data_IF_668552428570
#
_entry.id   IF_668552428570
#
_cell.length_a   1.000
_cell.length_b   1.000
_cell.length_c   1.000
_cell.angle_alpha   90.00
_cell.angle_beta   90.00
_cell.angle_gamma   90.00
#
_symmetry.space_group_name_H-M   'P 1'
#
loop_
_entity.id
_entity.type
_entity.pdbx_description
1 polymer ?
#
# COMPACT_ATOMS: atom_id res chain seq x y z
N UNK A 1 -11.10 25.42 8.43
CA UNK A 1 -10.18 25.12 7.79
C UNK A 1 -9.89 26.28 6.80
N UNK A 2 -8.58 26.26 6.87
CA UNK A 2 -8.01 27.55 5.81
C UNK A 2 -8.13 27.50 4.67
N UNK A 3 -8.08 28.64 4.03
CA UNK A 3 -8.79 28.63 2.52
C UNK A 3 -7.68 28.55 1.86
N UNK A 4 -6.80 27.29 1.89
CA UNK A 4 -5.28 27.19 1.19
C UNK A 4 -6.16 26.99 -0.89
N UNK A 5 -7.49 26.89 -1.15
CA UNK A 5 -7.74 26.39 -2.25
C UNK A 5 -7.21 27.41 -4.14
N UNK A 6 -6.25 28.69 -3.45
CA UNK A 6 -5.83 29.57 -4.62
C UNK A 6 -4.48 29.67 -4.38
N UNK A 7 -4.12 29.20 -3.17
CA UNK A 7 -2.27 29.35 -3.45
C UNK A 7 -1.34 28.78 -4.46
N UNK A 8 -1.04 29.58 -5.25
CA UNK A 8 0.37 29.22 -5.83
C UNK A 8 1.51 29.17 -5.95
N UNK A 9 1.80 29.99 -4.87
CA UNK A 9 2.79 30.27 -3.97
C UNK A 9 3.06 30.97 -3.08
N UNK A 10 4.06 30.19 -2.19
CA UNK A 10 4.73 30.82 -0.76
C UNK A 10 6.21 30.96 -0.61
N UNK A 11 5.71 33.11 -0.18
CA UNK A 11 7.19 33.34 0.01
C UNK A 11 7.96 33.48 1.55
N UNK A 12 8.75 32.71 1.55
CA UNK A 12 9.32 32.30 3.07
C UNK A 12 10.48 32.98 3.32
N UNK A 13 10.69 33.87 4.24
CA UNK A 13 11.37 35.18 4.89
C UNK A 13 11.61 34.98 6.20
N UNK A 14 13.03 35.27 6.50
CA UNK A 14 13.58 35.54 8.18
C UNK A 14 13.60 37.16 8.32
N UNK A 15 13.32 37.30 9.72
CA UNK A 15 13.12 38.43 10.22
C UNK A 15 14.13 38.64 11.28
N UNK A 16 15.23 39.56 11.39
CA UNK A 16 16.04 40.01 13.04
C UNK A 16 15.88 41.20 12.60
N UNK A 17 15.55 41.71 14.10
CA UNK A 17 15.34 43.36 14.54
C UNK A 17 16.52 43.72 15.61
N UNK A 18 16.88 44.89 16.01
CA UNK A 18 17.33 45.37 16.77
C UNK A 18 15.91 45.82 17.81
N UNK A 19 15.46 45.20 18.45
CA UNK A 19 15.08 45.49 19.29
C UNK A 19 13.82 44.83 19.86
N UNK A 20 12.65 44.54 20.94
CA UNK A 20 11.69 43.60 20.88
C UNK A 20 10.91 44.33 20.16
N UNK A 21 9.94 43.39 19.29
CA UNK A 21 9.34 43.87 18.41
C UNK A 21 8.15 42.13 18.46
N UNK A 22 6.85 43.06 18.37
CA UNK A 22 5.31 42.15 18.20
C UNK A 22 4.96 41.99 16.62
N UNK A 23 4.03 40.64 16.52
CA UNK A 23 3.52 40.24 15.48
C UNK A 23 2.66 41.51 15.07
N UNK A 24 1.66 42.38 15.36
CA UNK A 24 1.03 43.30 15.35
C UNK A 24 2.15 44.54 14.41
N UNK A 25 3.74 44.70 14.55
CA UNK A 25 4.83 45.35 14.27
C UNK A 25 5.14 44.71 13.17
N UNK A 26 5.36 43.85 13.22
CA UNK A 26 5.90 43.23 11.44
C UNK A 26 4.83 43.27 10.24
N UNK A 27 4.02 43.15 10.88
CA UNK A 27 1.92 43.17 10.00
C UNK A 27 2.17 44.50 9.06
N UNK A 28 2.31 45.67 10.19
CA UNK A 28 2.30 46.32 10.10
C UNK A 28 3.59 47.28 9.09
N UNK A 29 4.50 46.70 9.29
CA UNK A 29 5.78 47.19 8.77
C UNK A 29 5.58 47.04 7.10
N UNK A 30 5.08 45.45 6.98
CA UNK A 30 5.38 44.81 5.77
C UNK A 30 3.79 45.84 4.90
N UNK A 31 2.63 45.97 5.22
CA UNK A 31 1.87 46.56 4.59
C UNK A 31 2.24 47.99 4.55
N UNK A 32 2.72 48.78 6.18
CA UNK A 32 3.16 50.24 5.64
C UNK A 32 4.32 50.58 4.19
N UNK A 33 5.49 49.74 4.40
CA UNK A 33 6.87 50.15 3.68
C UNK A 33 6.68 49.93 2.11
N UNK A 34 5.43 48.39 1.82
CA UNK A 34 5.75 48.45 0.60
C UNK A 34 4.63 48.69 -0.15
N UNK A 35 3.06 49.63 0.53
CA UNK A 35 2.27 50.93 0.10
C UNK A 35 3.39 51.58 -0.70
N UNK A 36 2.48 51.63 -1.76
CA UNK A 36 3.67 53.08 -2.89
C UNK A 36 4.33 52.40 -3.28
N UNK A 37 5.19 51.23 -2.97
CA UNK A 37 6.82 51.24 -3.68
C UNK A 37 6.47 50.20 -4.70
N UNK A 38 4.80 48.79 -5.07
CA UNK A 38 4.60 48.44 -5.96
C UNK A 38 3.65 49.01 -6.99
N UNK A 39 3.41 49.93 -7.07
CA UNK A 39 1.81 50.38 -8.07
C UNK A 39 0.98 50.07 -7.17
N UNK A 40 -0.38 50.68 -8.17
CA UNK A 40 -1.93 50.35 -7.50
C UNK A 40 -2.41 49.02 -7.49
N UNK A 41 -1.66 48.42 -8.23
CA UNK A 41 -2.15 46.87 -9.22
C UNK A 41 -1.82 45.85 -7.85
N UNK A 42 -0.72 45.86 -7.41
CA UNK A 42 0.03 44.87 -6.42
C UNK A 42 -0.41 45.64 -4.47
N UNK A 43 -1.37 46.75 -4.53
CA UNK A 43 -1.45 47.29 -2.78
C UNK A 43 -2.01 46.04 -1.99
N UNK A 44 -1.25 45.51 -1.87
CA UNK A 44 -0.85 44.53 -0.48
C UNK A 44 -2.50 44.22 -0.11
N UNK A 45 -2.98 45.69 0.82
CA UNK A 45 -4.47 45.39 1.92
C UNK A 45 -5.46 45.16 0.76
N UNK A 46 -5.36 45.66 -0.74
CA UNK A 46 -6.24 45.36 -1.63
C UNK A 46 -6.67 43.73 -2.12
N UNK A 47 -5.41 43.27 -2.13
CA UNK A 47 -5.10 41.99 -2.75
C UNK A 47 -5.07 41.29 -1.74
N UNK A 48 -5.07 41.24 -0.36
CA UNK A 48 -5.88 40.75 0.23
C UNK A 48 -7.56 40.30 0.45
N UNK A 49 -8.15 41.58 0.80
CA UNK A 49 -9.49 41.68 0.35
C UNK A 49 -10.34 40.61 -0.85
N UNK A 50 -8.89 40.65 -1.96
CA UNK A 50 -9.77 40.15 -3.17
C UNK A 50 -9.28 38.74 -3.14
N UNK A 51 -8.64 38.62 -1.65
CA UNK A 51 -8.08 37.04 -1.85
C UNK A 51 -6.83 36.68 -2.74
N UNK A 52 -6.31 37.23 -3.13
CA UNK A 52 -5.04 36.98 -4.14
C UNK A 52 -4.07 37.34 -3.06
N UNK A 53 -3.59 37.85 -2.27
CA UNK A 53 -2.61 37.67 -0.89
C UNK A 53 -3.91 37.00 0.32
N UNK A 54 -2.87 35.83 0.60
CA UNK A 54 -3.58 35.15 1.91
C UNK A 54 -3.27 35.75 3.17
N UNK A 55 -3.61 35.04 4.11
CA UNK A 55 -3.27 34.93 5.98
C UNK A 55 -1.27 35.57 5.90
N UNK A 56 -0.58 36.91 6.33
CA UNK A 56 0.71 36.83 6.46
C UNK A 56 0.90 36.12 7.73
N UNK A 57 1.40 34.78 7.75
CA UNK A 57 1.79 34.71 9.14
C UNK A 57 3.08 34.81 9.77
N UNK A 58 3.35 35.06 10.99
CA UNK A 58 4.41 36.04 11.01
C UNK A 58 5.02 35.66 12.77
N UNK A 59 6.20 34.59 13.02
CA UNK A 59 6.74 33.92 14.28
C UNK A 59 7.61 34.92 14.87
N UNK A 60 7.74 35.48 15.79
CA UNK A 60 8.83 36.29 16.41
C UNK A 60 8.78 35.99 18.08
N UNK A 61 9.96 35.52 18.38
CA UNK A 61 10.95 35.37 19.50
C UNK A 61 12.01 36.60 19.56
N UNK A 62 11.45 37.03 21.00
CA UNK A 62 12.51 37.81 21.68
C UNK A 62 13.05 37.88 22.80
N UNK A 63 14.26 37.69 22.64
CA UNK A 63 15.20 37.30 23.85
C UNK A 63 16.44 38.59 23.38
N UNK A 64 16.61 38.88 24.68
CA UNK A 64 18.23 39.35 25.24
C UNK A 64 17.96 40.65 24.43
N UNK A 65 16.73 41.09 23.63
CA UNK A 65 16.73 42.95 23.33
C UNK A 65 16.80 42.77 22.36
N UNK A 66 17.15 41.57 21.18
CA UNK A 66 16.74 41.41 19.85
C UNK A 66 15.68 40.35 19.71
N UNK A 67 14.79 40.43 18.50
CA UNK A 67 14.06 39.93 18.24
C UNK A 67 14.25 39.04 16.53
N UNK A 68 14.27 38.13 16.82
CA UNK A 68 14.26 36.98 15.20
C UNK A 68 12.98 36.08 15.15
N UNK A 69 12.65 35.98 14.04
CA UNK A 69 11.40 35.56 13.49
C UNK A 69 11.47 34.96 11.80
N UNK A 70 10.07 34.04 11.78
CA UNK A 70 10.23 34.00 10.13
C UNK A 70 8.49 34.33 9.83
N UNK A 71 8.61 34.70 8.50
CA UNK A 71 7.65 35.12 7.82
C UNK A 71 6.98 34.35 6.28
N UNK A 72 6.29 33.98 6.60
CA UNK A 72 5.34 32.96 5.28
C UNK A 72 4.13 33.93 4.94
N UNK A 73 4.12 34.05 3.15
CA UNK A 73 3.09 34.93 2.55
C UNK A 73 2.55 34.24 1.62
N UNK A 74 1.26 33.48 1.58
CA UNK A 74 0.75 32.86 0.78
C UNK A 74 -0.11 33.63 -0.36
N UNK A 75 -0.06 33.41 -1.78
CA UNK A 75 -0.37 34.29 -2.38
C UNK A 75 -0.96 33.17 -3.93
N UNK A 76 -1.68 33.98 -4.60
CA UNK A 76 -1.91 33.14 -6.27
C UNK A 76 -1.60 33.83 -7.40
N UNK A 77 -0.76 35.14 -7.39
CA UNK A 77 -0.13 35.89 -7.94
C UNK A 77 0.91 34.75 -9.19
N UNK A 78 1.32 35.30 -9.90
CA UNK A 78 2.16 35.12 -11.35
C UNK A 78 3.48 34.86 -10.56
N UNK A 79 4.87 34.33 -11.87
CA UNK A 79 5.96 34.20 -10.73
C UNK A 79 6.58 35.65 -10.95
N UNK A 80 6.13 36.49 -11.61
CA UNK A 80 6.82 38.12 -11.59
C UNK A 80 6.29 38.73 -10.80
N UNK A 81 5.01 39.07 -10.48
CA UNK A 81 4.59 39.50 -9.24
C UNK A 81 4.87 39.08 -7.64
N UNK A 82 5.17 37.58 -7.78
CA UNK A 82 5.68 37.37 -6.60
C UNK A 82 7.00 37.41 -6.02
N UNK A 83 7.91 37.40 -7.46
CA UNK A 83 9.30 37.97 -7.17
C UNK A 83 9.66 38.88 -6.90
N UNK A 84 8.47 40.28 -7.47
CA UNK A 84 8.17 41.58 -7.28
C UNK A 84 8.14 41.82 -5.75
N UNK A 85 6.94 41.17 -5.06
CA UNK A 85 6.79 41.46 -3.89
C UNK A 85 7.72 41.55 -2.75
N UNK A 86 8.05 39.84 -3.21
CA UNK A 86 9.43 39.22 -2.20
C UNK A 86 10.39 40.36 -2.60
N UNK A 87 11.11 40.81 -3.29
CA UNK A 87 12.17 41.87 -3.47
C UNK A 87 12.00 42.96 -2.55
N UNK A 88 10.52 43.62 -2.51
CA UNK A 88 9.98 44.54 -1.69
C UNK A 88 10.01 44.49 0.18
N UNK A 89 10.01 42.98 0.08
CA UNK A 89 9.79 42.77 1.59
C UNK A 89 11.71 42.96 1.88
N UNK A 90 12.41 42.72 0.92
CA UNK A 90 13.60 43.14 1.22
C UNK A 90 14.07 44.34 1.54
N UNK A 91 13.64 45.38 0.97
CA UNK A 91 13.43 46.69 1.02
C UNK A 91 12.92 47.51 2.64
N UNK A 92 12.42 46.36 3.54
CA UNK A 92 12.02 46.96 4.98
C UNK A 92 13.06 46.96 5.73
N UNK A 93 13.38 48.49 6.18
CA UNK A 93 14.34 48.58 6.94
C UNK A 93 13.95 48.60 8.84
N UNK A 94 12.72 49.05 8.34
CA UNK A 94 12.00 49.63 10.23
C UNK A 94 10.94 48.62 10.73
N UNK A 95 11.01 48.04 11.84
CA UNK A 95 9.81 47.72 12.39
C UNK A 95 9.44 48.35 13.28
N UNK A 96 8.37 48.62 13.65
CA UNK A 96 7.35 49.46 14.87
C UNK A 96 8.64 50.49 15.29
N UNK A 97 9.37 50.44 16.44
CA UNK A 97 10.52 51.67 16.46
C UNK A 97 12.01 51.12 16.03
N UNK A 98 12.15 49.71 15.70
CA UNK A 98 13.73 49.18 15.55
C UNK A 98 13.79 48.84 14.31
N UNK A 99 15.53 48.92 13.61
CA UNK A 99 16.09 48.70 12.89
C UNK A 99 15.61 47.37 12.72
N UNK A 100 15.42 46.66 11.57
CA UNK A 100 15.11 45.16 11.33
C UNK A 100 15.84 45.10 9.67
N UNK A 101 16.16 43.74 9.34
CA UNK A 101 16.32 43.05 8.10
C UNK A 101 15.36 42.22 8.13
N UNK A 102 14.88 42.05 6.67
CA UNK A 102 14.11 40.87 5.85
C UNK A 102 14.77 40.23 5.13
N UNK A 103 15.17 38.66 5.32
CA UNK A 103 15.74 38.17 3.94
C UNK A 103 14.92 37.08 3.57
N UNK A 104 14.45 37.17 1.94
CA UNK A 104 13.80 36.05 1.58
C UNK A 104 14.51 34.98 1.35
N UNK A 105 14.34 33.49 2.30
CA UNK A 105 14.51 32.61 1.90
C UNK A 105 14.24 31.85 0.74
N UNK A 106 13.32 31.94 0.41
CA UNK A 106 12.80 30.77 -0.63
C UNK A 106 10.88 31.29 -0.84
N UNK A 107 11.55 30.94 -2.26
CA UNK A 107 9.63 30.90 -2.56
C UNK A 107 9.59 29.66 -3.11
N UNK A 108 8.44 28.87 -2.84
CA UNK A 108 8.08 27.52 -3.00
C UNK A 108 6.52 27.71 -3.85
N UNK A 109 6.95 27.29 -4.89
CA UNK A 109 5.40 26.22 -5.65
C UNK A 109 4.85 25.59 -5.16
N UNK A 110 3.42 25.81 -4.44
CA UNK A 110 2.53 24.96 -3.88
C UNK A 110 1.92 23.56 -4.69
N UNK A 111 1.96 24.01 -6.34
CA UNK A 111 1.17 22.91 -6.92
C UNK A 111 2.43 22.00 -7.06
N UNK A 112 3.96 22.45 -7.48
CA UNK A 112 4.67 21.53 -7.25
C UNK A 112 5.45 20.63 -6.59
N UNK A 113 5.23 21.50 -5.35
CA UNK A 113 4.97 20.12 -4.13
C UNK A 113 3.90 19.44 -3.96
N UNK A 114 2.79 19.49 -3.92
CA UNK A 114 1.45 19.18 -3.84
C UNK A 114 1.59 18.02 -5.01
N UNK A 115 2.16 18.40 -6.18
CA UNK A 115 2.43 16.85 -7.60
C UNK A 115 3.35 16.26 -6.49
N UNK A 116 4.71 16.42 -6.13
CA UNK A 116 5.53 15.37 -5.70
C UNK A 116 5.37 14.95 -4.65
N UNK A 117 4.37 15.12 -3.76
CA UNK A 117 4.01 14.69 -2.09
C UNK A 117 2.45 13.52 -2.89
N UNK A 118 1.90 13.95 -4.36
CA UNK A 118 0.88 12.79 -4.16
C UNK A 118 1.81 12.17 -4.95
N UNK A 119 2.46 11.94 -6.25
CA UNK A 119 3.15 11.24 -6.47
C UNK A 119 4.23 9.92 -5.22
N UNK A 120 4.81 10.79 -4.13
CA UNK A 120 5.37 9.94 -3.12
C UNK A 120 4.25 9.09 -2.39
N UNK A 121 3.93 9.85 -2.14
CA UNK A 121 1.81 9.19 -1.23
C UNK A 121 1.39 8.08 -2.46
N UNK A 122 1.30 8.01 -3.42
CA UNK A 122 0.66 7.32 -4.48
C UNK A 122 1.84 6.53 -4.60
N UNK A 123 3.09 6.02 -4.30
CA UNK A 123 4.28 5.14 -4.24
C UNK A 123 4.22 4.61 -3.13
N UNK A 124 3.85 5.33 -2.29
CA UNK A 124 3.42 4.38 -0.19
C UNK A 124 2.09 4.13 -1.04
N UNK A 125 1.04 4.33 -0.86
CA UNK A 125 -0.21 3.78 -0.65
C UNK A 125 -0.15 1.74 -1.83
N UNK A 126 0.56 2.43 -3.05
CA UNK A 126 1.17 0.74 -3.71
C UNK A 126 1.53 0.28 -2.79
N UNK A 127 2.19 0.66 -2.55
CA UNK A 127 3.24 -0.36 -1.68
C UNK A 127 2.46 -0.65 0.13
N UNK A 128 1.60 0.04 0.32
CA UNK A 128 0.89 -0.16 1.65
C UNK A 128 -0.03 -0.75 1.15
N UNK A 129 -0.84 -1.03 -0.16
CA UNK A 129 -1.87 -1.91 -0.65
C UNK A 129 -1.60 -3.40 -1.39
N UNK A 130 -0.10 -3.52 -2.02
CA UNK A 130 0.97 -4.67 -1.86
C UNK A 130 1.41 -5.06 -1.23
N UNK A 131 1.59 -4.53 0.19
CA UNK A 131 2.00 -4.87 1.37
C UNK A 131 0.31 -5.07 2.34
N UNK A 132 -0.58 -4.84 1.62
CA UNK A 132 -1.87 -5.41 2.47
C UNK A 132 -2.36 -6.40 1.59
N UNK A 133 -1.91 -6.66 0.38
CA UNK A 133 -1.87 -8.47 -0.36
C UNK A 133 -0.99 -9.23 0.50
N UNK A 134 -0.31 -8.20 0.89
CA UNK A 134 0.73 -9.33 2.30
C UNK A 134 -0.46 -10.37 3.36
N UNK A 135 -1.64 -9.49 3.21
CA UNK A 135 -2.98 -10.46 3.41
C UNK A 135 -2.86 -11.93 2.86
N UNK A 136 -2.05 -12.29 1.85
CA UNK A 136 -2.16 -12.72 1.54
C UNK A 136 -1.01 -14.13 2.15
N UNK A 137 -0.83 -13.21 3.88
CA UNK A 137 -0.15 -14.08 4.86
C UNK A 137 -1.00 -14.97 5.21
N UNK A 138 -2.45 -14.75 5.43
CA UNK A 138 -3.50 -15.25 6.12
C UNK A 138 -3.60 -16.55 4.94
N UNK A 139 -3.40 -16.85 3.90
CA UNK A 139 -3.52 -17.42 2.95
C UNK A 139 -2.18 -18.25 2.68
N UNK A 140 -0.84 -17.73 2.83
CA UNK A 140 0.51 -18.20 2.88
C UNK A 140 0.76 -18.62 4.56
N UNK A 141 -0.18 -18.38 5.49
CA UNK A 141 -0.07 -19.25 6.90
C UNK A 141 -0.50 -20.23 6.98
N UNK A 142 -2.11 -20.25 6.55
CA UNK A 142 -2.74 -21.38 6.23
C UNK A 142 -1.96 -22.46 5.47
N UNK A 143 -1.51 -22.12 4.16
CA UNK A 143 -0.86 -22.61 3.03
C UNK A 143 0.95 -22.94 3.73
N UNK A 144 1.43 -22.43 4.61
CA UNK A 144 2.32 -23.02 5.48
C UNK A 144 1.90 -23.86 7.07
N UNK A 145 0.73 -23.45 7.42
CA UNK A 145 -0.07 -24.52 8.32
C UNK A 145 -0.25 -25.93 7.32
N UNK A 146 -0.35 -25.48 6.03
CA UNK A 146 -1.22 -26.91 5.24
C UNK A 146 0.49 -27.25 5.14
N UNK A 147 1.62 -26.56 4.92
CA UNK A 147 3.15 -27.33 4.79
C UNK A 147 3.44 -27.79 6.11
N UNK A 148 3.02 -27.30 6.84
CA UNK A 148 3.23 -27.91 7.86
C UNK A 148 2.51 -28.60 8.91
N UNK A 149 1.68 -29.32 8.23
CA UNK A 149 0.91 -30.78 8.19
C UNK A 149 0.97 -31.30 7.02
N UNK A 150 1.74 -31.19 6.63
CA UNK A 150 2.49 -32.83 5.24
C UNK A 150 2.09 -33.96 6.53
N UNK A 151 1.29 -34.43 6.94
CA UNK A 151 1.22 -35.90 7.10
C UNK A 151 2.09 -36.49 6.35
N UNK A 152 2.99 -37.75 6.42
CA UNK A 152 3.81 -37.97 5.45
C UNK A 152 3.18 -39.21 4.69
N UNK A 153 3.30 -39.22 3.53
CA UNK A 153 2.76 -40.18 2.69
C UNK A 153 3.00 -41.32 3.22
N UNK A 154 2.03 -42.38 3.32
CA UNK A 154 2.11 -44.03 3.05
C UNK A 154 2.34 -44.54 2.37
N UNK A 155 2.56 -45.83 2.79
CA UNK A 155 2.86 -46.75 1.53
C UNK A 155 2.04 -47.95 1.58
N UNK A 156 1.06 -48.95 0.62
CA UNK A 156 -0.05 -49.43 0.78
C UNK A 156 0.85 -50.61 0.31
N UNK A 157 0.90 -52.08 0.91
CA UNK A 157 0.71 -53.28 0.25
C UNK A 157 2.07 -53.37 -0.12
N UNK A 158 1.85 -54.68 -1.17
CA UNK A 158 3.57 -55.52 -1.01
C UNK A 158 4.07 -54.56 -2.25
N UNK A 159 3.30 -54.34 -3.06
CA UNK A 159 3.44 -53.04 -4.54
C UNK A 159 4.05 -51.52 -3.85
N UNK A 160 3.93 -51.05 -2.49
CA UNK A 160 4.54 -50.20 -2.31
C UNK A 160 3.40 -48.42 -2.52
N UNK A 161 2.49 -48.76 -2.41
CA UNK A 161 1.72 -47.84 -3.23
C UNK A 161 1.57 -46.42 -2.46
N UNK A 162 1.62 -45.16 -3.27
CA UNK A 162 1.35 -44.36 -2.39
C UNK A 162 0.00 -44.17 -1.69
N UNK A 163 0.00 -43.79 -0.68
CA UNK A 163 -1.24 -43.39 0.05
C UNK A 163 -1.14 -42.44 1.30
N UNK A 164 -2.80 -42.12 1.54
CA UNK A 164 -2.65 -41.08 2.69
C UNK A 164 -2.99 -42.02 4.47
N UNK A 165 -2.47 -41.23 5.11
CA UNK A 165 -2.32 -42.14 6.25
C UNK A 165 -3.64 -42.39 7.25
N UNK A 166 -5.04 -42.41 6.27
CA UNK A 166 -5.90 -42.78 6.91
C UNK A 166 -6.59 -43.68 5.77
N UNK A 167 -6.07 -44.11 5.14
CA UNK A 167 -6.54 -45.24 4.25
C UNK A 167 -7.11 -46.45 4.71
N UNK A 168 -6.20 -47.11 5.60
CA UNK A 168 -6.86 -47.86 5.99
C UNK A 168 -7.79 -48.07 7.44
N UNK A 169 -8.11 -47.24 7.74
CA UNK A 169 -8.84 -46.80 9.07
C UNK A 169 -10.10 -45.62 8.56
N UNK A 170 -10.52 -45.39 7.35
CA UNK A 170 -11.74 -44.76 7.17
C UNK A 170 -12.62 -45.52 6.72
N UNK A 171 -14.12 -45.18 6.33
CA UNK A 171 -15.25 -45.96 5.93
C UNK A 171 -15.11 -45.86 4.47
N UNK A 172 -14.64 -44.42 3.90
CA UNK A 172 -14.41 -44.65 2.52
C UNK A 172 -13.42 -43.48 2.12
N UNK A 173 -12.80 -44.18 0.52
CA UNK A 173 -11.86 -44.04 0.22
C UNK A 173 -11.68 -43.50 -1.29
N UNK A 174 -10.64 -42.61 -1.39
CA UNK A 174 -10.29 -41.92 -2.92
C UNK A 174 -9.33 -43.21 -4.05
N UNK A 175 -9.86 -43.76 -4.95
CA UNK A 175 -8.38 -43.98 -5.71
C UNK A 175 -8.39 -43.11 -6.78
N UNK A 176 -7.05 -42.63 -7.00
CA UNK A 176 -6.25 -41.77 -7.86
C UNK A 176 -5.18 -42.54 -9.07
N UNK A 177 -4.83 -41.93 -9.57
CA UNK A 177 -3.71 -42.09 -10.87
C UNK A 177 -2.51 -42.25 -9.82
N UNK A 178 -1.68 -41.59 -9.24
CA UNK A 178 -0.45 -41.46 -9.30
C UNK A 178 -0.09 -40.54 -7.83
N UNK A 179 1.04 -40.37 -7.24
CA UNK A 179 1.96 -40.28 -6.16
C UNK A 179 1.44 -38.56 -6.08
N UNK A 180 1.12 -37.85 -7.35
CA UNK A 180 0.99 -36.39 -7.41
C UNK A 180 -0.67 -36.47 -6.45
N UNK A 181 -1.20 -36.96 -7.15
CA UNK A 181 -2.83 -36.88 -6.94
C UNK A 181 -2.61 -37.10 -5.24
N UNK A 182 -2.40 -37.82 -4.92
CA UNK A 182 -2.29 -38.62 -3.47
C UNK A 182 -1.43 -36.88 -2.48
N UNK A 183 -0.45 -36.61 -2.47
CA UNK A 183 0.30 -35.66 -2.68
C UNK A 183 -0.70 -34.25 -2.50
N UNK A 184 -1.46 -34.13 -3.74
CA UNK A 184 -2.34 -32.73 -3.93
C UNK A 184 -3.63 -32.98 -2.76
N UNK A 185 -4.22 -33.64 -3.11
CA UNK A 185 -5.13 -34.18 -1.82
C UNK A 185 -4.41 -33.90 -0.62
N UNK A 186 -3.70 -34.85 0.25
CA UNK A 186 -3.17 -34.16 1.24
C UNK A 186 -2.67 -32.96 1.25
N UNK A 187 -2.06 -32.34 0.69
CA UNK A 187 -1.95 -30.84 0.89
C UNK A 187 -3.60 -29.88 1.41
N UNK A 188 -4.90 -30.39 0.72
CA UNK A 188 -5.92 -30.05 0.62
C UNK A 188 -6.60 -30.64 1.95
N UNK A 189 -5.71 -31.74 2.44
CA UNK A 189 -6.41 -32.15 3.92
C UNK A 189 -7.08 -33.18 4.14
N UNK A 190 -7.35 -34.22 2.50
CA UNK A 190 -7.79 -35.76 2.39
C UNK A 190 -6.86 -36.60 2.46
N UNK A 191 -7.00 -37.44 3.35
CA UNK A 191 -5.76 -38.20 3.75
C UNK A 191 -6.44 -39.67 3.72
N UNK A 192 -7.39 -40.01 3.02
CA UNK A 192 -8.09 -41.52 2.84
C UNK A 192 -7.55 -41.52 1.22
N UNK A 193 -6.70 -41.04 0.53
CA UNK A 193 -6.14 -41.13 -0.70
C UNK A 193 -5.41 -42.33 -1.44
N UNK A 194 -5.54 -43.17 -1.79
CA UNK A 194 -4.60 -44.13 -2.72
C UNK A 194 -4.41 -44.15 -4.18
N UNK A 195 -3.59 -44.60 -4.51
CA UNK A 195 -2.89 -44.76 -5.94
C UNK A 195 -2.75 -45.87 -6.00
N UNK A 196 -3.08 -46.18 -7.66
CA UNK A 196 -3.06 -47.38 -8.33
C UNK A 196 -1.66 -47.19 -8.96
N UNK A 197 -0.96 -46.41 -9.58
CA UNK A 197 0.15 -46.84 -10.00
C UNK A 197 0.37 -46.60 -11.47
N UNK A 198 -0.96 -46.55 -12.32
CA UNK A 198 -1.35 -47.04 -13.68
C UNK A 198 -2.49 -47.77 -13.72
N UNK A 199 -2.62 -47.84 -15.20
CA UNK A 199 -3.75 -48.76 -16.12
C UNK A 199 -3.38 -50.46 -15.79
N UNK A 200 -2.72 -50.62 -14.64
CA UNK A 200 -2.44 -51.99 -14.03
C UNK A 200 -3.26 -51.98 -12.58
N UNK A 201 -4.39 -52.01 -11.88
CA UNK A 201 -4.75 -52.15 -10.81
C UNK A 201 -4.34 -53.08 -9.89
N UNK A 202 -3.35 -53.09 -9.17
CA UNK A 202 -2.82 -54.60 -8.16
C UNK A 202 -3.83 -54.67 -7.60
N UNK A 203 -3.80 -56.34 -7.52
CA UNK A 203 -4.86 -57.11 -6.72
C UNK A 203 -5.32 -56.55 -5.12
N UNK A 204 -4.05 -56.18 -4.72
CA UNK A 204 -4.32 -55.56 -3.28
C UNK A 204 -5.60 -54.20 -3.14
N UNK A 205 -5.41 -53.50 -4.23
CA UNK A 205 -6.38 -52.29 -4.31
C UNK A 205 -7.88 -52.88 -4.71
N UNK A 206 -8.16 -53.79 -5.29
CA UNK A 206 -9.58 -54.26 -5.29
C UNK A 206 -10.06 -54.99 -3.71
N UNK A 207 -9.23 -55.50 -3.18
CA UNK A 207 -9.57 -56.15 -1.81
C UNK A 207 -9.81 -54.87 -1.03
N UNK A 208 -9.26 -53.99 -0.85
CA UNK A 208 -9.48 -52.41 -0.63
C UNK A 208 -10.94 -52.03 -0.51
N UNK A 209 -11.18 -51.89 -2.04
CA UNK A 209 -11.87 -51.37 -2.71
C UNK A 209 -13.34 -52.46 -2.18
N UNK A 210 -13.61 -53.73 -1.72
CA UNK A 210 -14.69 -54.29 -1.26
C UNK A 210 -14.97 -54.27 -0.07
N UNK A 211 -14.39 -53.38 0.79
CA UNK A 211 -14.34 -53.23 2.35
C UNK A 211 -14.91 -52.06 2.37
N UNK A 212 -14.93 -51.13 1.88
CA UNK A 212 -14.95 -49.34 1.84
C UNK A 212 -15.58 -49.20 0.85
N UNK A 213 -16.42 -47.48 0.78
CA UNK A 213 -17.08 -46.83 -0.11
C UNK A 213 -16.18 -46.30 -1.43
N UNK A 214 -16.06 -46.40 -2.24
CA UNK A 214 -14.62 -46.02 -3.16
C UNK A 214 -15.60 -45.25 -4.15
N UNK A 215 -14.47 -43.95 -4.38
CA UNK A 215 -14.37 -43.34 -5.10
C UNK A 215 -13.48 -43.22 -6.25
N UNK A 216 -13.88 -43.23 -7.72
CA UNK A 216 -12.74 -43.23 -8.43
C UNK A 216 -12.40 -41.66 -8.58
N UNK A 217 -11.02 -41.01 -8.16
CA UNK A 217 -11.16 -39.77 -8.68
C UNK A 217 -9.41 -39.64 -9.78
N UNK A 218 -10.17 -39.02 -11.12
CA UNK A 218 -8.86 -39.64 -11.82
C UNK A 218 -9.17 -37.94 -12.87
N UNK A 219 -8.73 -37.64 -13.49
CA UNK A 219 -8.05 -36.58 -14.65
C UNK A 219 -8.98 -37.16 -15.53
N UNK A 220 -9.20 -35.94 -16.53
CA UNK A 220 -10.12 -35.74 -17.60
C UNK A 220 -9.27 -36.07 -19.20
N UNK A 221 -8.14 -36.70 -18.68
CA UNK A 221 -7.83 -37.46 -20.27
C UNK A 221 -7.89 -38.64 -20.16
N UNK A 222 -6.86 -39.16 -21.42
CA UNK A 222 -7.27 -40.66 -22.21
C UNK A 222 -6.78 -41.51 -21.11
N UNK A 223 -5.59 -41.22 -20.45
CA UNK A 223 -4.74 -41.99 -19.00
C UNK A 223 -6.06 -42.43 -18.05
N UNK A 224 -7.20 -41.33 -17.14
CA UNK A 224 -7.42 -41.67 -16.50
C UNK A 224 -8.55 -42.06 -16.79
N UNK A 225 -8.84 -41.94 -18.21
CA UNK A 225 -10.53 -42.69 -19.00
C UNK A 225 -9.62 -44.48 -18.84
N UNK A 226 -8.66 -44.79 -18.96
CA UNK A 226 -8.44 -46.27 -19.25
C UNK A 226 -8.03 -46.71 -17.82
N UNK A 227 -7.96 -45.89 -16.91
CA UNK A 227 -7.67 -46.19 -14.96
C UNK A 227 -9.03 -46.97 -14.95
N UNK A 228 -9.78 -46.00 -15.04
CA UNK A 228 -11.96 -45.85 -14.64
C UNK A 228 -11.88 -47.25 -14.64
N UNK A 229 -11.55 -47.27 -16.91
CA UNK A 229 -12.17 -48.86 -17.59
C UNK A 229 -11.61 -49.90 -16.66
N UNK A 230 -9.97 -50.17 -16.54
CA UNK A 230 -9.67 -50.94 -15.57
C UNK A 230 -10.51 -51.06 -14.61
N UNK A 231 -10.39 -50.56 -13.25
CA UNK A 231 -11.27 -50.18 -12.03
C UNK A 231 -12.28 -50.96 -11.87
N UNK A 232 -13.58 -50.44 -13.24
CA UNK A 232 -14.64 -50.62 -12.92
C UNK A 232 -15.26 -52.65 -13.03
N UNK A 233 -13.53 -53.07 -13.47
CA UNK A 233 -13.47 -54.40 -14.49
C UNK A 233 -12.73 -55.27 -13.29
N UNK A 234 -12.46 -54.87 -12.53
CA UNK A 234 -10.89 -55.39 -11.21
C UNK A 234 -12.05 -55.11 -9.81
N UNK A 235 -12.41 -54.33 -9.71
CA UNK A 235 -13.02 -53.75 -8.22
C UNK A 235 -14.26 -53.46 -8.46
N UNK A 236 -15.01 -53.28 -7.23
CA UNK A 236 -16.13 -52.48 -6.56
C UNK A 236 -16.03 -51.43 -6.56
N UNK A 237 -16.71 -50.26 -7.04
CA UNK A 237 -16.12 -49.21 -7.39
C UNK A 237 -17.84 -47.88 -7.14
N UNK A 238 -18.28 -47.31 -6.31
CA UNK A 238 -19.58 -46.64 -6.07
C UNK A 238 -19.87 -45.44 -6.54
N UNK A 239 -18.39 -44.70 -6.64
CA UNK A 239 -18.46 -43.45 -7.69
C UNK A 239 -17.45 -43.02 -8.30
N UNK A 240 -17.57 -42.27 -9.56
CA UNK A 240 -17.25 -41.79 -10.66
C UNK A 240 -16.64 -40.29 -10.63
N UNK A 241 -15.49 -39.92 -10.20
CA UNK A 241 -15.90 -38.84 -10.11
C UNK A 241 -14.35 -38.57 -11.21
N UNK A 242 -14.36 -37.01 -12.29
CA UNK A 242 -14.06 -36.85 -13.18
C UNK A 242 -13.67 -35.57 -13.60
N UNK A 243 -12.78 -34.71 -13.74
CA UNK A 243 -12.28 -33.42 -14.25
C UNK A 243 -12.84 -32.98 -15.30
N UNK A 244 -13.84 -31.96 -15.49
CA UNK A 244 -14.26 -31.34 -16.65
C UNK A 244 -13.46 -31.50 -18.08
#
# INVERSE_FOLDING_TARGET
MQNVDTTKYVIYADITAEGIVERPDVVGAIFGQTEGLLGSDLDLRDLQKTGRLGRIDVQITSSGGKSSGTISIPSSFDKVETAILAAALETIDRVGPCIAHIAVNRIEDVRASKRRYVIERAKRILVEMFDENILETEEITEEIKQSVRVEEITHLGKDNLPAGPNVLDSDAILVVEGRADVLNLLKYGIKNAVAVGGTNVPPHIADLCAKKVVTAFTDGDRGGELIIKELLQVADIDFVARAP
#
